data_IF_603533997804
#
_entry.id   IF_603533997804
#
_cell.length_a   1.000
_cell.length_b   1.000
_cell.length_c   1.000
_cell.angle_alpha   90.00
_cell.angle_beta   90.00
_cell.angle_gamma   90.00
#
_symmetry.space_group_name_H-M   'P 1'
#
loop_
_entity.id
_entity.type
_entity.pdbx_description
1 polymer ?
#
# COMPACT_ATOMS: atom_id res chain seq x y z
N UNK A 1 4.19 -7.86 -19.58
CA UNK A 1 2.81 -7.75 -20.03
C UNK A 1 2.38 -8.56 -21.42
N UNK A 2 1.19 -8.97 -20.89
CA UNK A 2 0.83 -9.72 -22.10
C UNK A 2 -0.13 -8.86 -23.48
N UNK A 3 0.40 -9.41 -24.57
CA UNK A 3 -0.29 -8.71 -25.83
C UNK A 3 -1.19 -9.39 -26.51
N UNK A 4 -1.91 -8.86 -27.56
CA UNK A 4 -2.78 -9.36 -28.07
C UNK A 4 -2.61 -10.53 -29.24
N UNK A 5 -1.19 -10.13 -29.71
CA UNK A 5 -0.83 -11.56 -30.22
C UNK A 5 -0.40 -12.61 -29.29
N UNK A 6 -0.72 -12.67 -27.68
CA UNK A 6 -0.17 -13.44 -27.23
C UNK A 6 1.46 -13.61 -26.50
N UNK A 7 2.60 -12.53 -27.39
CA UNK A 7 3.61 -12.33 -26.66
C UNK A 7 3.76 -12.02 -25.42
N UNK A 8 5.12 -11.73 -24.96
CA UNK A 8 5.34 -11.37 -23.83
C UNK A 8 5.67 -10.13 -23.84
N UNK A 9 5.73 -9.03 -23.36
CA UNK A 9 6.54 -7.89 -23.44
C UNK A 9 7.15 -7.56 -22.03
N UNK A 10 8.53 -6.86 -22.05
CA UNK A 10 9.21 -6.44 -20.76
C UNK A 10 8.76 -5.37 -20.79
N UNK A 11 8.20 -5.17 -19.83
CA UNK A 11 7.53 -4.13 -18.96
C UNK A 11 8.66 -3.26 -17.52
N UNK A 12 9.69 -4.11 -17.32
CA UNK A 12 10.37 -2.99 -16.16
C UNK A 12 10.94 -2.46 -16.10
N UNK A 13 11.65 -1.68 -15.33
CA UNK A 13 12.12 -0.04 -15.42
C UNK A 13 13.30 0.05 -16.65
N UNK A 14 12.90 1.01 -17.42
CA UNK A 14 14.23 1.38 -18.09
C UNK A 14 15.56 1.45 -18.01
N UNK A 15 15.61 2.36 -16.94
CA UNK A 15 16.63 2.43 -16.62
C UNK A 15 17.46 1.74 -14.73
N UNK A 16 18.58 0.85 -15.05
CA UNK A 16 19.04 0.24 -14.06
C UNK A 16 18.19 -1.50 -13.50
N UNK A 17 18.64 -2.07 -13.17
CA UNK A 17 18.20 -3.36 -12.76
C UNK A 17 17.43 -3.06 -11.39
N UNK A 18 16.08 -3.89 -11.02
CA UNK A 18 15.89 -3.85 -9.60
C UNK A 18 16.95 -4.33 -8.61
N UNK A 19 16.52 -4.18 -7.32
CA UNK A 19 17.73 -4.52 -6.35
C UNK A 19 17.36 -6.26 -6.12
N UNK A 20 18.02 -6.61 -6.55
CA UNK A 20 17.85 -8.89 -6.15
C UNK A 20 17.35 -8.66 -4.64
N UNK A 21 16.58 -9.26 -4.52
CA UNK A 21 15.78 -9.19 -2.99
C UNK A 21 15.43 -10.86 -2.71
N UNK A 22 15.15 -10.62 -1.23
CA UNK A 22 13.98 -11.98 -0.88
C UNK A 22 12.71 -11.35 -0.72
N UNK A 23 12.68 -9.85 -0.26
CA UNK A 23 11.32 -9.18 -0.48
C UNK A 23 10.50 -9.70 -1.40
N UNK A 24 9.14 -9.57 -1.76
CA UNK A 24 8.56 -10.14 -2.29
C UNK A 24 8.03 -8.97 -2.67
N UNK A 25 7.55 -8.49 -4.02
CA UNK A 25 6.83 -7.18 -4.91
C UNK A 25 5.66 -7.64 -4.42
N UNK A 26 4.47 -6.27 -4.10
CA UNK A 26 3.14 -5.97 -3.62
C UNK A 26 2.60 -5.25 -4.53
N UNK A 27 1.72 -5.15 -5.14
CA UNK A 27 0.76 -4.51 -6.29
C UNK A 27 -0.84 -3.70 -5.59
N UNK A 28 -0.61 -2.78 -6.34
CA UNK A 28 -1.73 -2.01 -5.98
C UNK A 28 -2.37 -1.54 -7.60
N UNK A 29 -3.82 -1.14 -7.68
CA UNK A 29 -4.32 -0.94 -9.17
C UNK A 29 -4.83 1.25 -8.36
N UNK A 30 -4.19 1.53 -9.11
CA UNK A 30 -4.41 3.20 -8.58
C UNK A 30 -5.30 3.94 -9.79
N UNK A 31 -6.38 3.65 -10.06
CA UNK A 31 -7.32 4.31 -11.30
C UNK A 31 -7.12 3.73 -12.56
N UNK A 32 -6.20 3.52 -13.72
CA UNK A 32 -5.48 3.26 -15.16
C UNK A 32 -4.28 2.87 -14.79
N UNK A 33 -3.40 3.35 -13.24
CA UNK A 33 -1.29 3.26 -13.14
C UNK A 33 -1.82 1.79 -12.55
N UNK A 34 -0.76 0.97 -11.98
CA UNK A 34 -0.43 -0.01 -11.32
C UNK A 34 1.09 0.63 -10.59
N UNK A 35 0.53 0.28 -9.58
CA UNK A 35 1.57 0.78 -8.49
C UNK A 35 2.75 -0.41 -7.80
N UNK A 36 3.52 -0.65 -7.91
CA UNK A 36 4.21 -2.03 -7.53
C UNK A 36 5.42 -1.20 -6.14
N UNK A 37 5.38 -2.13 -5.32
CA UNK A 37 6.70 -2.33 -4.30
C UNK A 37 7.47 -3.44 -3.90
N UNK A 38 8.60 -3.33 -3.38
CA UNK A 38 9.43 -4.31 -2.67
C UNK A 38 10.08 -4.16 -1.59
N UNK A 39 10.14 -2.95 -1.02
CA UNK A 39 10.81 -2.56 -0.26
C UNK A 39 12.38 -1.85 -0.32
N UNK A 40 13.02 -2.45 -1.48
CA UNK A 40 14.42 -2.53 -1.51
C UNK A 40 14.54 -1.34 -2.88
N UNK A 41 13.89 -1.28 -3.64
CA UNK A 41 13.99 -0.22 -4.11
C UNK A 41 12.47 0.70 -4.25
N UNK A 42 12.55 2.22 -4.62
CA UNK A 42 12.04 3.21 -4.66
C UNK A 42 10.50 2.60 -5.07
N UNK A 43 9.39 2.61 -4.34
CA UNK A 43 8.01 2.22 -4.92
C UNK A 43 7.69 3.34 -6.86
N UNK A 44 7.13 2.05 -7.54
CA UNK A 44 7.34 2.13 -8.77
C UNK A 44 5.84 2.23 -9.36
N UNK A 45 5.99 2.64 -10.71
CA UNK A 45 4.38 3.03 -11.11
C UNK A 45 4.06 2.45 -12.65
N UNK A 46 3.22 2.20 -12.89
CA UNK A 46 3.20 2.09 -14.42
C UNK A 46 1.90 3.02 -14.79
N UNK A 47 2.31 4.05 -15.73
CA UNK A 47 1.27 5.39 -15.60
C UNK A 47 0.33 4.86 -17.14
N UNK A 48 -0.88 3.81 -16.97
CA UNK A 48 -1.24 3.12 -17.72
C UNK A 48 -1.51 2.10 -18.61
N UNK A 49 -2.32 1.59 -19.65
CA UNK A 49 -2.12 0.63 -20.10
C UNK A 49 -0.87 0.63 -21.26
N UNK A 50 -0.61 1.83 -22.06
CA UNK A 50 -0.07 2.21 -23.19
C UNK A 50 1.22 2.74 -22.60
N UNK A 51 1.63 2.36 -21.32
CA UNK A 51 3.26 2.67 -20.71
C UNK A 51 4.09 1.68 -21.16
N UNK A 52 5.31 1.99 -21.35
CA UNK A 52 6.42 0.89 -21.70
C UNK A 52 6.81 0.22 -20.65
N UNK A 53 7.12 1.32 -19.86
CA UNK A 53 7.73 0.59 -18.61
C UNK A 53 7.33 0.75 -16.72
N UNK A 54 7.46 0.44 -16.14
CA UNK A 54 7.68 1.07 -14.85
C UNK A 54 8.59 2.33 -14.87
N UNK A 55 8.13 3.31 -13.66
CA UNK A 55 9.13 4.11 -13.54
C UNK A 55 9.07 4.61 -11.88
N UNK A 56 10.16 4.86 -11.56
CA UNK A 56 10.10 5.51 -9.94
C UNK A 56 8.73 6.40 -9.95
N UNK A 57 7.87 6.20 -8.51
CA UNK A 57 7.30 6.94 -8.20
C UNK A 57 7.87 8.54 -8.15
N UNK A 58 7.94 9.72 -8.15
CA UNK A 58 8.14 10.57 -7.79
C UNK A 58 8.19 11.65 -6.96
N UNK A 59 8.12 11.53 -5.63
CA UNK A 59 7.46 11.95 -4.27
C UNK A 59 8.77 13.01 -3.73
N UNK A 60 8.10 14.62 -3.06
CA UNK A 60 9.70 14.95 -2.31
C UNK A 60 10.71 14.58 -1.69
N UNK A 61 10.32 13.35 -1.20
CA UNK A 61 11.21 12.24 -0.26
C UNK A 61 11.40 11.03 -1.03
N UNK A 62 12.28 10.30 -1.49
CA UNK A 62 12.18 8.97 -1.87
C UNK A 62 11.72 7.86 -0.57
N UNK A 63 10.19 7.15 -0.93
CA UNK A 63 9.51 6.16 -0.06
C UNK A 63 10.20 4.59 -0.91
N UNK A 64 10.10 4.11 0.36
CA UNK A 64 10.17 2.87 -0.66
C UNK A 64 9.11 1.64 0.72
N UNK A 65 8.29 0.97 0.21
CA UNK A 65 7.49 0.10 1.27
C UNK A 65 7.65 -1.18 0.94
N UNK A 66 7.20 -2.15 1.87
CA UNK A 66 6.75 -3.58 1.20
C UNK A 66 5.55 -3.98 1.01
N UNK A 67 4.37 -2.96 1.57
CA UNK A 67 3.00 -3.19 0.64
C UNK A 67 2.35 -2.10 0.38
N UNK A 68 1.18 -1.77 -0.57
CA UNK A 68 0.47 -1.24 -0.71
C UNK A 68 -0.41 -1.26 -1.45
N UNK A 69 -1.67 -0.46 -0.98
CA UNK A 69 -3.16 -0.48 -1.29
C UNK A 69 -3.66 0.87 -1.30
N UNK A 70 -4.65 0.65 -2.56
CA UNK A 70 -5.57 1.81 -2.78
C UNK A 70 -6.97 2.12 -2.17
N UNK A 71 -6.97 2.72 -1.53
CA UNK A 71 -8.11 3.28 -0.72
C UNK A 71 -8.59 4.80 -1.02
N UNK A 72 -10.34 4.78 -1.35
CA UNK A 72 -10.53 6.35 -1.15
C UNK A 72 -9.76 7.41 -2.10
N UNK A 73 -9.10 7.08 -3.06
CA UNK A 73 -8.52 7.65 -4.04
C UNK A 73 -7.05 8.25 -3.11
N UNK A 74 -6.69 7.78 -2.18
CA UNK A 74 -5.44 7.27 -1.75
C UNK A 74 -4.68 6.54 -1.64
N UNK A 75 -3.48 6.38 -2.11
CA UNK A 75 -2.70 5.56 -1.97
C UNK A 75 -2.06 5.20 -0.77
N UNK A 76 -1.64 3.99 0.03
CA UNK A 76 -1.65 3.40 1.27
C UNK A 76 -0.55 2.95 1.40
N UNK A 77 0.79 3.00 1.94
CA UNK A 77 1.79 2.39 2.02
C UNK A 77 2.32 1.75 3.28
N UNK A 78 2.39 0.66 3.87
CA UNK A 78 2.83 -0.21 4.72
C UNK A 78 4.34 -0.31 5.01
N UNK A 79 4.85 -0.42 5.96
CA UNK A 79 5.81 -0.56 6.70
C UNK A 79 7.40 -0.10 5.62
N UNK A 80 7.10 0.85 5.62
CA UNK A 80 7.91 2.15 4.82
C UNK A 80 9.12 2.42 5.39
N UNK A 81 9.75 3.28 4.57
CA UNK A 81 10.66 4.10 4.62
C UNK A 81 11.14 5.32 4.34
N UNK A 82 11.04 6.46 4.84
CA UNK A 82 10.92 7.95 4.21
C UNK A 82 11.87 8.74 5.18
N UNK A 83 12.63 9.20 3.67
CA UNK A 83 13.91 10.28 4.56
C UNK A 83 15.02 9.28 5.44
N UNK A 84 15.36 8.09 5.14
CA UNK A 84 16.38 7.25 5.42
C UNK A 84 15.38 6.82 6.94
N UNK A 85 14.56 6.87 6.76
CA UNK A 85 14.09 6.46 8.18
C UNK A 85 12.84 5.34 8.59
N UNK A 86 13.00 4.33 8.65
CA UNK A 86 12.56 2.65 8.81
C UNK A 86 10.76 2.88 9.74
N UNK A 87 10.36 2.89 9.00
CA UNK A 87 8.82 2.48 10.02
C UNK A 87 7.99 0.83 9.76
N UNK A 88 8.61 0.11 10.67
CA UNK A 88 8.08 -1.30 10.43
C UNK A 88 6.97 -1.37 10.57
N UNK A 89 6.15 -0.50 11.53
CA UNK A 89 4.33 -0.32 11.57
C UNK A 89 3.92 0.87 11.30
N UNK A 90 4.66 1.71 10.69
CA UNK A 90 4.16 2.68 10.14
C UNK A 90 3.19 2.58 8.72
N UNK A 91 2.22 3.10 8.30
CA UNK A 91 1.51 3.63 7.21
C UNK A 91 1.41 5.04 6.98
N UNK A 92 1.36 5.22 5.98
CA UNK A 92 1.56 6.40 5.49
C UNK A 92 0.68 6.39 3.76
N UNK A 93 0.23 7.50 3.81
CA UNK A 93 -1.12 7.47 2.93
C UNK A 93 -0.54 9.26 1.66
N UNK A 94 -1.01 8.98 0.39
CA UNK A 94 -0.58 9.83 0.10
C UNK A 94 -2.38 11.11 -0.13
N UNK A 95 -1.85 12.41 -0.43
CA UNK A 95 -3.08 13.12 -1.45
C UNK A 95 -3.82 12.17 -1.85
N UNK A 96 -5.25 12.57 -1.16
CA UNK A 96 -6.67 12.11 -2.53
C UNK A 96 -5.76 12.39 -4.00
N UNK A 97 -6.13 11.63 -5.10
CA UNK A 97 -6.11 12.04 -6.26
C UNK A 97 -4.84 12.12 -6.14
N UNK A 98 -3.89 12.47 -5.77
CA UNK A 98 -3.18 12.85 -6.23
C UNK A 98 -1.29 11.65 -5.00
N UNK A 99 -1.07 10.53 -5.88
CA UNK A 99 -0.21 9.78 -5.44
C UNK A 99 1.29 10.33 -5.23
N UNK A 100 1.60 11.59 -5.90
CA UNK A 100 3.09 11.85 -5.69
C UNK A 100 3.54 13.00 -4.36
N UNK A 101 2.26 13.15 -3.57
CA UNK A 101 2.19 13.63 -2.22
C UNK A 101 1.67 13.18 -1.14
N UNK A 102 2.74 12.88 -0.68
CA UNK A 102 2.76 12.22 1.31
C UNK A 102 2.98 13.50 2.15
N UNK A 103 3.23 14.45 2.06
CA UNK A 103 3.26 15.41 2.88
C UNK A 103 1.64 15.68 3.70
N UNK A 104 2.24 15.35 4.99
CA UNK A 104 0.86 15.68 6.00
C UNK A 104 0.37 17.20 5.81
N UNK A 105 -1.03 17.09 5.11
CA UNK A 105 -1.83 17.83 5.47
C UNK A 105 -3.49 17.89 5.40
N UNK A 106 -4.21 18.65 6.24
CA UNK A 106 -5.35 18.27 5.88
C UNK A 106 -6.00 18.28 5.28
N UNK A 107 -5.68 19.86 4.45
CA UNK A 107 -6.33 20.50 3.09
C UNK A 107 -6.22 19.15 1.92
N UNK A 108 -5.43 18.20 1.69
CA UNK A 108 -4.78 17.66 0.82
C UNK A 108 -5.56 15.97 1.65
N UNK A 109 -5.37 15.80 2.42
CA UNK A 109 -5.76 14.63 3.25
C UNK A 109 -4.62 12.77 3.33
N UNK A 110 -3.25 13.90 2.64
CA UNK A 110 -2.37 12.98 3.53
C UNK A 110 -1.95 12.68 4.78
N UNK A 111 -1.38 11.86 5.16
CA UNK A 111 -0.67 11.66 6.43
C UNK A 111 -0.10 10.60 6.79
N UNK A 112 0.28 9.85 8.30
CA UNK A 112 0.87 9.02 8.57
C UNK A 112 0.27 8.41 10.04
N UNK A 113 0.46 7.07 10.12
CA UNK A 113 0.55 6.81 11.55
C UNK A 113 0.51 5.42 11.99
N UNK A 114 1.98 5.59 13.09
CA UNK A 114 2.52 4.56 13.29
C UNK A 114 1.75 3.52 14.05
N UNK A 115 1.66 2.33 14.32
CA UNK A 115 0.78 1.10 14.70
C UNK A 115 1.42 0.77 16.05
N UNK A 116 2.06 1.64 16.99
CA UNK A 116 2.93 1.26 17.97
C UNK A 116 2.27 0.02 18.99
N UNK A 117 1.44 0.48 19.11
CA UNK A 117 0.52 -0.72 20.18
C UNK A 117 -0.11 -2.31 19.59
N UNK A 118 0.93 -2.43 18.14
CA UNK A 118 0.65 -3.43 18.02
C UNK A 118 2.35 -4.65 17.49
N UNK A 119 1.99 -5.38 17.77
CA UNK A 119 2.91 -6.47 18.26
C UNK A 119 3.49 -6.95 17.37
N UNK A 120 4.50 -6.60 16.46
CA UNK A 120 5.82 -6.90 15.77
C UNK A 120 5.26 -5.82 14.42
N UNK A 121 5.98 -5.98 13.69
CA UNK A 121 5.51 -5.07 11.81
C UNK A 121 4.75 -5.17 11.36
N UNK A 122 4.04 -4.76 10.13
CA UNK A 122 3.41 -5.21 9.38
C UNK A 122 3.54 -6.28 8.02
N UNK A 123 3.07 -7.61 8.24
CA UNK A 123 3.33 -8.51 7.74
C UNK A 123 2.05 -8.19 5.98
N UNK A 124 1.27 -7.89 6.28
CA UNK A 124 0.51 -7.35 4.81
C UNK A 124 -0.46 -6.52 5.21
N UNK A 125 -1.03 -6.06 3.90
CA UNK A 125 -2.17 -4.86 4.02
C UNK A 125 -2.95 -6.04 2.95
N UNK A 126 -4.69 -5.20 3.15
CA UNK A 126 -5.48 -5.85 1.96
C UNK A 126 -6.35 -4.90 1.88
N UNK A 127 -7.59 -4.18 1.14
CA UNK A 127 -8.78 -4.17 1.03
C UNK A 127 -9.56 -4.90 1.16
N UNK A 128 -10.51 -4.87 1.59
CA UNK A 128 -12.03 -5.62 2.01
C UNK A 128 -12.93 -4.70 2.38
N UNK A 129 -14.07 -4.78 1.73
CA UNK A 129 -15.61 -5.03 1.76
C UNK A 129 -16.43 -5.47 2.97
N UNK A 130 -17.00 -4.84 3.92
CA UNK A 130 -18.10 -5.58 4.63
C UNK A 130 -19.83 -5.44 3.77
N UNK A 131 -20.04 -6.49 3.30
CA UNK A 131 -21.05 -6.91 2.51
C UNK A 131 -22.50 -5.89 3.36
N UNK A 132 -22.33 -5.75 4.80
CA UNK A 132 -23.05 -5.57 5.50
C UNK A 132 -23.62 -3.83 5.86
N UNK A 133 -22.48 -2.88 5.90
CA UNK A 133 -21.82 -1.74 6.32
C UNK A 133 -22.62 -0.45 5.00
N UNK A 134 -22.88 -1.29 3.77
CA UNK A 134 -22.98 0.12 2.90
C UNK A 134 -21.57 0.81 2.31
N UNK A 135 -21.33 0.24 1.72
CA UNK A 135 -19.59 0.84 0.23
C UNK A 135 -18.49 1.13 1.24
N UNK A 136 -18.43 1.10 2.35
CA UNK A 136 -16.90 1.71 2.59
C UNK A 136 -16.05 0.38 2.61
N UNK A 137 -15.30 0.75 1.77
CA UNK A 137 -14.08 -0.28 1.74
C UNK A 137 -13.41 -0.15 2.57
N UNK A 138 -12.95 -1.10 3.58
CA UNK A 138 -11.71 -0.92 4.59
C UNK A 138 -10.30 -1.75 4.19
N UNK A 139 -9.50 -1.44 5.14
CA UNK A 139 -7.94 -1.82 4.70
C UNK A 139 -7.58 -2.46 6.11
N UNK A 140 -7.47 -4.41 6.38
CA UNK A 140 -6.91 -5.04 6.96
C UNK A 140 -5.78 -4.48 7.04
N UNK A 141 -5.03 -4.87 8.43
CA UNK A 141 -3.24 -4.09 8.53
C UNK A 141 -3.32 -5.59 9.48
N UNK A 142 -2.22 -5.90 8.74
CA UNK A 142 -1.66 -7.25 9.21
C UNK A 142 -0.50 -7.72 10.34
N UNK A 143 -0.73 -7.73 11.41
CA UNK A 143 0.90 -8.30 12.29
C UNK A 143 1.11 -9.82 12.60
N UNK A 144 2.14 -9.73 13.05
CA UNK A 144 2.35 -11.62 13.42
C UNK A 144 0.95 -12.49 14.12
N UNK A 145 0.62 -11.28 14.96
CA UNK A 145 -0.33 -11.96 15.96
C UNK A 145 -1.69 -10.64 16.04
N UNK A 146 -1.76 -9.89 15.67
CA UNK A 146 -3.19 -8.92 15.25
C UNK A 146 -3.28 -8.90 13.86
N UNK A 147 -4.50 -7.82 14.04
CA UNK A 147 -5.47 -7.67 12.43
C UNK A 147 -6.05 -6.10 13.27
N UNK A 148 -5.23 -5.12 12.81
CA UNK A 148 -5.60 -3.82 12.70
C UNK A 148 -6.82 -3.75 11.61
N UNK A 149 -7.77 -2.43 11.81
CA UNK A 149 -8.38 -2.43 10.54
C UNK A 149 -8.93 -0.83 10.45
N UNK A 150 -8.11 -0.22 9.39
CA UNK A 150 -8.72 1.16 9.22
C UNK A 150 -9.75 1.64 8.36
N UNK A 151 -10.42 2.29 8.45
CA UNK A 151 -11.57 2.91 7.27
C UNK A 151 -11.85 4.16 7.26
N UNK A 152 -12.61 4.55 6.23
CA UNK A 152 -12.43 6.19 5.80
C UNK A 152 -13.50 6.76 6.93
N UNK A 153 -12.98 7.66 7.40
CA UNK A 153 -14.57 8.51 8.17
C UNK A 153 -14.58 9.79 8.31
N UNK A 154 -13.54 10.55 7.24
CA UNK A 154 -14.11 11.72 6.52
C UNK A 154 -13.81 12.93 7.67
N UNK A 155 -13.92 13.85 7.32
CA UNK A 155 -13.76 15.44 8.16
C UNK A 155 -11.95 15.40 8.14
N UNK A 156 -11.86 15.90 9.38
CA UNK A 156 -10.28 16.28 10.30
C UNK A 156 -9.22 15.33 10.06
N UNK A 157 -9.69 13.67 10.58
CA UNK A 157 -9.04 13.12 10.41
C UNK A 157 -10.01 11.83 9.11
N UNK A 158 -9.30 11.98 7.89
CA UNK A 158 -9.50 10.77 6.79
C UNK A 158 -9.94 9.82 6.85
N UNK A 159 -8.95 9.75 7.72
CA UNK A 159 -9.18 7.66 8.31
C UNK A 159 -9.08 7.77 9.60
N UNK A 160 -9.43 6.30 10.18
CA UNK A 160 -10.04 6.17 11.25
C UNK A 160 -9.10 4.75 12.04
N UNK A 161 -8.56 4.20 12.55
CA UNK A 161 -7.89 2.98 12.81
C UNK A 161 -8.26 2.52 14.40
N UNK A 162 -8.55 1.15 14.25
CA UNK A 162 -9.11 0.34 15.58
C UNK A 162 -7.66 -0.81 15.58
N UNK A 163 -6.78 -0.42 16.27
CA UNK A 163 -5.82 -0.90 16.87
C UNK A 163 -6.43 -2.56 17.13
N UNK A 164 -5.37 -3.42 16.58
CA UNK A 164 -5.72 -4.70 17.55
C UNK A 164 -7.07 -5.42 17.79
N UNK A 165 -7.61 -4.81 16.68
CA UNK A 165 -9.17 -5.28 16.56
C UNK A 165 -9.14 -6.48 16.85
N UNK A 166 -8.44 -7.52 16.28
CA UNK A 166 -8.13 -9.09 16.45
C UNK A 166 -6.55 -9.38 17.48
N UNK A 167 -6.56 -9.70 18.30
CA UNK A 167 -4.87 -10.43 19.04
C UNK A 167 -5.46 -11.89 19.03
N UNK A 168 -4.17 -12.26 18.72
CA UNK A 168 -4.08 -14.14 19.00
C UNK A 168 -3.93 -14.36 16.96
N UNK A 169 -4.78 -13.39 15.89
CA UNK A 169 -4.69 -13.94 15.12
C UNK A 169 -3.72 -13.08 14.13
N UNK A 170 -2.92 -13.24 13.33
CA UNK A 170 -2.00 -12.17 12.41
C UNK A 170 -1.62 -13.06 11.29
N UNK A 171 -0.73 -12.68 10.40
CA UNK A 171 -0.04 -13.00 9.37
C UNK A 171 1.37 -12.87 8.99
N UNK A 172 1.62 -14.13 8.87
CA UNK A 172 3.08 -14.76 8.76
C UNK A 172 3.66 -13.93 7.52
N UNK A 173 4.73 -13.10 7.29
CA UNK A 173 5.31 -12.65 6.16
C UNK A 173 5.51 -13.22 5.23
N UNK A 174 5.14 -12.48 3.92
CA UNK A 174 4.78 -13.50 3.02
C UNK A 174 4.14 -14.55 2.29
N UNK A 175 3.02 -14.89 3.28
CA UNK A 175 2.09 -15.37 3.36
C UNK A 175 0.80 -14.66 2.28
N UNK A 176 0.30 -15.34 1.72
CA UNK A 176 -0.54 -14.31 0.60
C UNK A 176 -2.05 -14.32 1.49
N UNK A 177 -2.80 -13.26 1.37
CA UNK A 177 -3.89 -13.02 2.08
C UNK A 177 -4.86 -13.19 1.67
N UNK A 178 -5.88 -13.94 1.16
CA UNK A 178 -7.40 -12.98 0.80
C UNK A 178 -8.01 -12.86 2.19
N UNK A 179 -8.58 -11.69 1.85
CA UNK A 179 -9.81 -10.93 3.10
C UNK A 179 -11.14 -11.30 2.11
N UNK A 180 -12.15 -12.28 2.42
CA UNK A 180 -13.26 -12.71 1.95
C UNK A 180 -14.12 -11.66 2.47
N UNK A 181 -15.45 -10.79 2.06
CA UNK A 181 -16.30 -10.31 3.04
C UNK A 181 -17.12 -11.74 3.16
N UNK A 182 -17.17 -11.12 4.63
CA UNK A 182 -18.25 -12.37 5.36
C UNK A 182 -19.88 -11.84 5.05
N UNK A 183 -20.43 -12.33 4.45
CA UNK A 183 -22.03 -12.25 4.59
C UNK A 183 -22.81 -12.36 6.03
#
# INVERSE_FOLDING_TARGET
>A
RLETNKSLTDITRASGAYTTTTNKWDFAKYGNWVVATNFDDEVQVLKGMNATNFEPLVTTETIKAKFCVQNHGHLFLGYYTKGGVTYPNGIIWSAKDNITNFEKSVSTGADSVNLAESPGPITAMRVFEFASAGYDSNIAIFNPNSISVAWYSGGEYMFSFDYNRYIGIGALPGTPIIVDGIS
#
